data_IF_651461789188
#
_entry.id   IF_651461789188
#
_cell.length_a   1.000
_cell.length_b   1.000
_cell.length_c   1.000
_cell.angle_alpha   90.00
_cell.angle_beta   90.00
_cell.angle_gamma   90.00
#
_symmetry.space_group_name_H-M   'P 1'
#
loop_
_entity.id
_entity.type
_entity.pdbx_description
1 polymer ?
#
# COMPACT_ATOMS: atom_id res chain seq x y z
N UNK A 1 -2.45 -1.56 -21.87
CA UNK A 1 -1.86 -3.03 -22.35
C UNK A 1 -2.85 -4.50 -22.72
N UNK A 2 -3.24 -5.42 -23.61
CA UNK A 2 -4.13 -6.09 -23.48
C UNK A 2 -3.84 -7.11 -23.02
N UNK A 3 -4.88 -7.49 -22.00
CA UNK A 3 -5.11 -8.82 -21.07
C UNK A 3 -4.73 -10.23 -22.13
N UNK A 4 -4.36 -11.17 -21.96
CA UNK A 4 -4.55 -13.15 -22.44
C UNK A 4 -6.13 -12.76 -22.30
N UNK A 5 -6.48 -13.54 -23.15
CA UNK A 5 -8.01 -13.82 -23.36
C UNK A 5 -8.34 -14.94 -22.35
N UNK A 6 -7.55 -15.66 -22.12
CA UNK A 6 -7.46 -16.60 -21.15
C UNK A 6 -7.66 -16.49 -19.60
N UNK A 7 -7.18 -14.86 -19.32
CA UNK A 7 -7.33 -14.55 -17.72
C UNK A 7 -8.52 -13.42 -17.47
N UNK A 8 -9.64 -13.40 -18.67
CA UNK A 8 -10.37 -12.22 -18.89
C UNK A 8 -11.78 -12.51 -17.80
N UNK A 9 -11.62 -13.81 -16.64
CA UNK A 9 -13.03 -14.28 -15.93
C UNK A 9 -12.19 -14.72 -14.53
N UNK A 10 -10.60 -14.62 -14.84
CA UNK A 10 -10.36 -14.54 -12.90
C UNK A 10 -10.05 -13.01 -12.54
N UNK A 11 -11.05 -13.53 -11.38
CA UNK A 11 -11.36 -12.38 -10.23
C UNK A 11 -10.20 -11.24 -9.67
N UNK A 12 -8.80 -11.84 -9.39
CA UNK A 12 -7.47 -11.44 -9.11
C UNK A 12 -6.24 -11.44 -9.84
N UNK A 13 -6.54 -11.21 -11.10
CA UNK A 13 -5.28 -10.78 -12.10
C UNK A 13 -5.02 -9.60 -12.49
N UNK A 14 -4.13 -9.18 -11.02
CA UNK A 14 -3.30 -8.46 -11.55
C UNK A 14 -1.91 -8.47 -12.35
N UNK A 15 -0.89 -7.27 -12.75
CA UNK A 15 0.12 -7.93 -13.57
C UNK A 15 0.65 -7.95 -13.07
N UNK A 16 0.54 -8.24 -11.30
CA UNK A 16 2.31 -8.44 -10.41
C UNK A 16 3.42 -8.17 -10.52
N UNK A 17 3.36 -6.66 -10.29
CA UNK A 17 4.90 -6.23 -11.25
C UNK A 17 5.35 -5.48 -10.33
N UNK A 18 5.16 -5.38 -9.39
CA UNK A 18 6.09 -4.39 -8.01
C UNK A 18 7.20 -5.03 -7.33
N UNK A 19 6.70 -5.88 -6.58
CA UNK A 19 7.43 -6.84 -5.68
C UNK A 19 7.43 -8.77 -5.78
N UNK A 20 8.56 -9.02 -5.69
CA UNK A 20 8.71 -10.51 -5.49
C UNK A 20 9.05 -10.98 -3.98
N UNK A 21 8.04 -11.69 -3.10
CA UNK A 21 8.83 -12.18 -1.88
C UNK A 21 8.48 -14.18 -2.03
N UNK A 22 9.49 -14.13 -1.16
CA UNK A 22 9.19 -15.89 -0.41
C UNK A 22 8.70 -15.83 1.13
N UNK A 23 7.46 -16.53 1.01
CA UNK A 23 6.60 -17.08 2.55
C UNK A 23 6.00 -17.96 2.03
N UNK A 24 5.97 -18.61 3.59
CA UNK A 24 4.97 -19.99 3.61
C UNK A 24 5.11 -21.04 2.28
N UNK A 25 6.30 -21.14 1.47
CA UNK A 25 7.25 -22.28 1.04
C UNK A 25 6.54 -21.34 -0.85
N UNK A 26 6.23 -20.34 -0.55
CA UNK A 26 5.39 -20.17 -1.87
C UNK A 26 6.22 -18.93 -2.47
N UNK A 27 7.05 -18.59 -3.70
CA UNK A 27 7.37 -17.13 -4.43
C UNK A 27 5.96 -16.83 -4.83
N UNK A 28 5.51 -15.68 -4.29
CA UNK A 28 4.74 -14.56 -4.49
C UNK A 28 5.22 -13.24 -5.37
N UNK A 29 4.75 -13.00 -6.55
CA UNK A 29 4.89 -11.76 -7.08
C UNK A 29 3.68 -10.99 -6.90
N UNK A 30 3.91 -9.91 -6.84
CA UNK A 30 2.85 -8.74 -5.89
C UNK A 30 2.57 -7.06 -6.77
N UNK A 31 1.29 -6.75 -6.51
CA UNK A 31 0.61 -5.94 -7.00
C UNK A 31 -0.08 -5.41 -6.27
N UNK A 32 0.16 -3.97 -5.77
CA UNK A 32 -1.20 -3.26 -4.33
C UNK A 32 -2.47 -3.27 -4.74
N UNK A 33 -3.00 -3.84 -6.04
CA UNK A 33 -4.47 -3.87 -6.36
C UNK A 33 -4.34 -5.35 -6.46
N UNK A 34 -4.04 -6.16 -6.25
CA UNK A 34 -4.70 -7.53 -6.65
C UNK A 34 -4.42 -8.35 -5.38
N UNK A 35 -4.89 -9.84 -5.55
CA UNK A 35 -4.12 -10.93 -4.42
C UNK A 35 -2.65 -11.00 -4.99
N UNK A 36 -1.78 -11.66 -4.18
CA UNK A 36 -0.82 -11.95 -4.71
C UNK A 36 -0.61 -13.03 -5.45
N UNK A 37 0.48 -13.38 -6.56
CA UNK A 37 0.05 -14.00 -7.83
C UNK A 37 1.78 -15.46 -7.88
N UNK A 38 1.00 -16.46 -7.59
CA UNK A 38 1.96 -18.07 -7.19
C UNK A 38 2.70 -17.93 -8.30
N UNK A 39 4.26 -18.20 -8.51
CA UNK A 39 4.95 -18.83 -9.06
C UNK A 39 5.54 -20.06 -8.79
N UNK A 40 5.92 -20.99 -9.74
CA UNK A 40 6.89 -21.61 -9.30
C UNK A 40 8.46 -21.50 -9.28
N UNK A 41 8.76 -21.52 -8.42
CA UNK A 41 10.30 -20.89 -7.91
C UNK A 41 11.41 -21.29 -8.38
N UNK A 42 11.32 -22.57 -9.27
CA UNK A 42 12.57 -22.85 -10.29
C UNK A 42 11.96 -22.43 -11.88
N UNK A 43 11.05 -22.87 -11.98
CA UNK A 43 10.74 -22.62 -13.61
C UNK A 43 10.42 -20.77 -13.63
N UNK A 44 9.49 -20.69 -12.86
CA UNK A 44 9.19 -19.08 -13.10
C UNK A 44 7.36 -19.26 -13.95
N UNK A 45 7.30 -20.52 -13.50
CA UNK A 45 5.72 -20.76 -14.32
C UNK A 45 4.46 -20.50 -13.62
N UNK A 46 3.50 -19.80 -14.02
CA UNK A 46 2.38 -19.28 -13.27
C UNK A 46 1.54 -20.38 -13.13
N UNK A 47 1.74 -20.07 -11.64
CA UNK A 47 0.63 -21.18 -10.59
C UNK A 47 -1.04 -20.57 -10.51
N UNK A 48 -0.81 -19.28 -10.24
CA UNK A 48 -2.16 -18.47 -10.06
C UNK A 48 -2.69 -17.47 -8.67
N UNK A 49 -3.33 -16.76 -8.59
CA UNK A 49 -3.60 -16.04 -7.45
C UNK A 49 -3.42 -16.58 -6.23
N UNK A 50 -2.64 -16.12 -5.39
CA UNK A 50 -2.63 -17.20 -3.89
C UNK A 50 -3.71 -16.45 -2.76
N UNK A 51 -4.58 -16.91 -2.51
CA UNK A 51 -6.04 -16.58 -1.75
C UNK A 51 -5.92 -16.82 -0.23
N UNK A 52 -4.66 -17.05 -0.37
CA UNK A 52 -4.92 -18.23 1.32
C UNK A 52 -5.60 -19.14 1.75
N UNK A 53 -6.10 -19.64 0.91
CA UNK A 53 -6.89 -20.78 1.48
C UNK A 53 -8.44 -20.02 1.11
N UNK A 54 -8.60 -19.10 0.10
CA UNK A 54 -9.86 -18.48 0.39
C UNK A 54 -10.47 -17.09 1.38
N UNK A 55 -9.19 -17.32 2.43
CA UNK A 55 -9.20 -16.37 3.65
C UNK A 55 -9.00 -15.03 2.87
N UNK A 56 -8.72 -14.59 2.41
CA UNK A 56 -7.99 -13.33 1.60
C UNK A 56 -9.10 -12.90 0.74
N UNK A 57 -9.81 -11.48 0.86
CA UNK A 57 -11.24 -11.25 -0.14
C UNK A 57 -10.29 -10.00 -0.32
N UNK A 58 -9.89 -9.79 -1.51
CA UNK A 58 -9.33 -8.59 -2.32
C UNK A 58 -7.55 -8.32 -2.27
N UNK A 59 -6.99 -7.15 -2.20
CA UNK A 59 -5.68 -6.96 -2.74
C UNK A 59 -5.13 -7.41 -1.56
N UNK A 60 -3.59 -7.34 -2.11
CA UNK A 60 -2.92 -7.36 -0.66
C UNK A 60 -1.46 -6.48 -0.54
N UNK A 61 -1.06 -5.75 0.01
CA UNK A 61 0.34 -4.63 -0.46
C UNK A 61 1.37 -5.77 -1.36
N UNK A 62 1.84 -4.62 -2.31
CA UNK A 62 3.23 -5.14 -2.49
C UNK A 62 4.63 -5.07 -1.76
N UNK A 63 4.30 -4.78 -0.27
CA UNK A 63 5.41 -3.52 0.20
C UNK A 63 5.46 -4.95 1.53
N UNK A 64 4.92 -6.38 1.81
CA UNK A 64 5.08 -6.87 3.20
C UNK A 64 5.96 -7.10 4.42
N UNK A 65 5.92 -7.07 5.05
CA UNK A 65 7.02 -7.20 5.97
C UNK A 65 7.19 -8.74 6.75
N UNK A 66 8.24 -9.12 7.03
CA UNK A 66 8.56 -10.81 7.48
C UNK A 66 9.03 -10.10 8.86
N UNK A 67 8.39 -10.41 9.77
CA UNK A 67 9.02 -10.23 11.24
C UNK A 67 10.05 -11.47 11.84
N UNK A 68 11.38 -10.93 11.76
CA UNK A 68 12.83 -11.92 11.89
C UNK A 68 12.45 -13.19 13.05
N UNK A 69 11.50 -12.47 14.19
CA UNK A 69 11.33 -13.00 15.49
C UNK A 69 10.34 -14.21 15.33
N UNK A 70 8.82 -14.10 14.78
CA UNK A 70 8.09 -15.07 14.44
C UNK A 70 8.20 -15.93 13.37
N UNK A 71 8.53 -15.46 12.33
CA UNK A 71 8.35 -15.31 10.88
C UNK A 71 6.91 -15.53 10.31
N UNK A 72 6.38 -14.22 11.05
CA UNK A 72 4.75 -13.72 10.41
C UNK A 72 5.09 -13.20 8.76
N UNK A 73 4.35 -12.65 8.30
CA UNK A 73 4.40 -11.86 7.35
C UNK A 73 3.39 -10.87 7.60
N UNK A 74 3.51 -9.56 7.61
CA UNK A 74 2.65 -8.39 7.92
C UNK A 74 2.42 -8.13 6.77
N UNK A 75 1.00 -7.57 6.13
CA UNK A 75 0.79 -6.57 5.25
C UNK A 75 -0.37 -5.85 5.14
N UNK A 76 -0.89 -5.13 4.26
CA UNK A 76 -2.16 -4.75 4.86
C UNK A 76 -2.73 -4.87 2.87
N UNK A 77 -4.23 -3.64 2.95
CA UNK A 77 -4.82 -3.40 1.91
C UNK A 77 -4.99 -1.99 1.83
N UNK A 78 -5.03 -1.21 0.79
CA UNK A 78 -5.83 -0.04 0.43
C UNK A 78 -6.96 -0.36 -0.38
N UNK A 79 -7.78 0.47 -0.46
CA UNK A 79 -8.85 0.54 -0.86
C UNK A 79 -9.97 -1.00 -0.95
N UNK A 80 -9.95 -1.44 0.16
CA UNK A 80 -9.76 -2.64 0.90
C UNK A 80 -11.42 -3.61 0.67
N UNK A 81 -12.72 -2.44 0.22
CA UNK A 81 -14.04 -2.29 0.00
C UNK A 81 -14.92 -1.64 -1.27
N UNK A 82 -13.22 -1.44 -1.95
CA UNK A 82 -13.71 -0.93 -3.21
C UNK A 82 -13.12 -0.05 -4.02
N UNK A 83 -13.21 0.74 -5.37
CA UNK A 83 -12.35 1.61 -5.72
C UNK A 83 -12.50 2.99 -5.43
N UNK A 84 -11.30 3.26 -5.01
CA UNK A 84 -11.39 4.86 -4.12
C UNK A 84 -11.96 4.64 -3.20
N UNK A 85 -11.39 3.85 -1.95
CA UNK A 85 -12.40 4.05 -0.69
C UNK A 85 -11.24 3.96 0.47
N UNK A 86 -11.57 4.86 1.41
CA UNK A 86 -10.59 5.04 2.50
C UNK A 86 -10.72 3.78 3.30
N UNK A 87 -11.50 2.13 3.01
CA UNK A 87 -11.04 1.72 3.90
C UNK A 87 -9.93 1.04 4.09
N UNK A 88 -9.62 0.37 4.61
CA UNK A 88 -8.06 0.03 4.75
C UNK A 88 -8.52 -1.45 5.54
N UNK A 89 -7.74 -2.64 5.11
CA UNK A 89 -7.53 -3.41 6.07
C UNK A 89 -6.07 -4.19 6.23
N UNK A 90 -5.69 -4.78 7.64
CA UNK A 90 -4.17 -4.62 8.43
C UNK A 90 -4.60 -6.61 8.02
N UNK A 91 -3.63 -7.62 7.87
CA UNK A 91 -3.24 -8.77 7.87
C UNK A 91 -2.19 -9.35 8.19
N UNK A 92 -2.39 -10.56 9.02
CA UNK A 92 -1.21 -11.49 9.48
C UNK A 92 -1.27 -12.42 8.89
N UNK A 93 0.12 -13.04 7.92
CA UNK A 93 0.07 -14.73 7.86
C UNK A 93 1.34 -15.31 8.77
N UNK A 94 0.97 -16.31 9.00
CA UNK A 94 2.29 -17.10 9.99
C UNK A 94 3.42 -17.72 8.43
N UNK A 95 4.47 -18.27 10.30
CA UNK A 95 5.15 -18.77 8.96
C UNK A 95 4.95 -19.71 7.86
N UNK A 96 4.32 -20.43 8.36
CA UNK A 96 3.77 -21.50 7.00
C UNK A 96 2.46 -20.92 5.92
N UNK A 97 1.99 -19.30 5.67
CA UNK A 97 1.50 -19.24 4.77
C UNK A 97 -0.08 -19.34 5.16
N UNK A 98 -0.36 -19.27 6.71
CA UNK A 98 -1.41 -18.93 6.65
C UNK A 98 -2.02 -17.79 7.12
N UNK A 99 -3.13 -17.35 6.45
CA UNK A 99 -3.57 -15.91 7.03
C UNK A 99 -4.57 -16.46 8.51
N UNK A 100 -3.67 -15.93 9.02
CA UNK A 100 -3.96 -16.26 10.87
C UNK A 100 -4.64 -14.79 11.65
N UNK A 101 -4.85 -13.42 10.87
CA UNK A 101 -5.57 -12.55 10.95
C UNK A 101 -5.60 -11.26 10.06
N UNK A 102 -6.88 -10.71 10.17
CA UNK A 102 -7.73 -9.46 9.48
C UNK A 102 -8.22 -9.01 10.08
N UNK A 103 -7.95 -7.46 9.89
CA UNK A 103 -8.32 -6.70 10.23
C UNK A 103 -9.19 -5.06 9.09
N UNK A 104 -10.36 -4.95 9.47
CA UNK A 104 -10.52 -3.76 8.69
C UNK A 104 -10.68 -2.56 9.40
N UNK A 105 -10.16 -1.16 8.87
CA UNK A 105 -10.38 0.15 9.27
C UNK A 105 -11.25 1.10 8.51
N UNK A 106 -11.17 2.47 8.63
CA UNK A 106 -11.23 3.33 7.54
C UNK A 106 -10.20 4.16 7.89
N UNK A 107 -9.23 4.64 7.09
CA UNK A 107 -8.30 5.78 7.07
C UNK A 107 -9.26 6.96 6.86
N UNK A 108 -8.60 8.14 6.79
CA UNK A 108 -8.95 9.89 6.97
C UNK A 108 -9.54 9.96 5.90
N UNK A 109 -8.74 9.49 4.69
CA UNK A 109 -9.21 9.49 3.20
C UNK A 109 -8.66 8.82 2.23
N UNK A 110 -9.62 8.22 1.09
CA UNK A 110 -9.18 7.42 0.26
C UNK A 110 -7.51 8.18 -0.15
N UNK A 111 -6.20 7.27 -0.15
CA UNK A 111 -5.41 7.83 -0.69
C UNK A 111 -4.25 6.55 -1.64
N UNK A 112 -3.89 6.50 -2.09
CA UNK A 112 -2.44 5.93 -2.05
C UNK A 112 -1.54 5.22 -1.64
N UNK A 113 -1.83 4.17 -0.62
CA UNK A 113 -0.58 3.73 0.72
C UNK A 113 0.29 3.12 -0.54
N UNK A 114 0.91 3.07 -0.51
CA UNK A 114 1.71 2.01 -1.43
C UNK A 114 3.19 1.05 -0.04
N UNK A 115 3.33 1.83 0.83
CA UNK A 115 4.08 1.10 1.97
C UNK A 115 3.78 1.34 3.41
N UNK A 116 4.00 0.59 4.27
CA UNK A 116 3.97 0.79 5.77
C UNK A 116 4.83 0.23 6.43
N UNK A 117 4.82 0.61 7.69
CA UNK A 117 6.13 0.35 8.53
C UNK A 117 5.90 -0.29 9.73
N UNK A 118 6.71 -1.43 10.18
CA UNK A 118 6.52 -1.92 11.51
C UNK A 118 8.03 -2.11 12.45
N UNK A 119 7.64 -1.40 13.67
CA UNK A 119 8.46 -2.31 14.62
C UNK A 119 8.07 -3.38 15.36
N UNK A 120 8.94 -3.96 16.73
CA UNK A 120 8.60 -5.08 17.34
C UNK A 120 6.87 -4.74 17.85
N UNK A 121 6.56 -3.66 17.91
CA UNK A 121 5.66 -3.36 19.21
C UNK A 121 4.82 -2.69 18.00
N UNK A 122 4.53 -2.10 16.80
CA UNK A 122 3.75 -1.43 16.69
C UNK A 122 3.74 -1.15 15.36
N UNK A 123 2.65 -1.31 14.40
CA UNK A 123 1.93 -1.06 12.74
C UNK A 123 1.81 0.33 12.58
N UNK A 124 2.52 0.86 11.67
CA UNK A 124 2.29 2.05 10.92
C UNK A 124 2.09 2.56 9.54
N UNK A 125 1.03 3.14 9.68
CA UNK A 125 -0.01 3.46 8.01
C UNK A 125 0.30 5.36 7.90
N UNK A 126 0.82 5.12 6.95
CA UNK A 126 1.37 6.60 6.39
C UNK A 126 -0.20 6.98 5.48
N UNK A 127 -0.80 7.86 6.09
CA UNK A 127 -1.52 8.09 4.61
C UNK A 127 -1.13 9.48 4.29
N UNK A 128 -1.13 10.11 3.72
CA UNK A 128 -0.71 11.07 3.07
C UNK A 128 -1.40 11.54 1.57
N UNK A 129 -1.10 13.02 1.28
CA UNK A 129 -2.54 13.49 0.35
C UNK A 129 -1.85 13.50 -1.12
N UNK A 130 -1.73 11.96 -1.29
CA UNK A 130 -2.13 11.43 -2.85
C UNK A 130 -3.02 10.79 -3.08
N UNK A 131 -3.94 11.75 -3.17
CA UNK A 131 -5.93 10.83 -2.74
C UNK A 131 -6.24 10.51 -4.54
N UNK A 132 -7.27 9.27 -4.29
CA UNK A 132 -8.08 9.21 -5.17
C UNK A 132 -9.07 9.60 -5.10
N UNK A 133 -9.54 10.22 -6.45
CA UNK A 133 -10.80 10.85 -6.50
C UNK A 133 -11.50 10.39 -7.97
N UNK A 134 -12.90 9.63 -7.77
CA UNK A 134 -13.96 9.49 -8.58
C UNK A 134 -14.41 10.51 -9.78
N UNK A 135 -14.68 11.73 -8.58
CA UNK A 135 -15.16 12.86 -9.27
C UNK A 135 -14.13 13.22 -10.02
N UNK A 136 -12.87 13.59 -9.65
CA UNK A 136 -12.01 14.37 -10.49
C UNK A 136 -11.31 13.50 -11.78
N UNK A 137 -11.82 11.78 -11.60
CA UNK A 137 -11.70 11.06 -12.74
C UNK A 137 -12.53 11.57 -13.86
N UNK A 138 -13.95 11.58 -13.29
CA UNK A 138 -15.06 11.98 -14.12
C UNK A 138 -15.05 13.32 -14.70
N UNK A 139 -14.05 14.12 -14.10
CA UNK A 139 -14.21 15.21 -15.06
C UNK A 139 -12.70 15.34 -15.83
N UNK A 140 -12.29 13.92 -16.30
CA UNK A 140 -10.77 13.81 -16.93
C UNK A 140 -9.74 14.24 -16.17
N UNK A 141 -9.60 14.25 -15.19
CA UNK A 141 -8.40 14.67 -14.30
C UNK A 141 -7.79 13.17 -13.98
N UNK A 142 -6.82 13.07 -13.64
CA UNK A 142 -6.21 12.06 -12.49
C UNK A 142 -6.95 11.60 -11.50
N UNK A 143 -7.21 9.99 -11.78
CA UNK A 143 -7.66 9.30 -10.18
C UNK A 143 -6.87 9.22 -9.19
N UNK A 144 -6.05 9.17 -9.44
CA UNK A 144 -4.90 9.91 -8.72
C UNK A 144 -4.19 11.10 -8.18
N UNK A 145 -3.97 11.59 -7.46
CA UNK A 145 -3.34 13.25 -7.04
C UNK A 145 -2.84 13.68 -6.31
N UNK A 146 -1.67 14.75 -5.79
CA UNK A 146 -1.12 15.27 -5.04
C UNK A 146 -2.00 16.67 -4.57
N UNK A 147 -2.43 16.60 -2.94
CA UNK A 147 -3.31 17.42 -2.99
C UNK A 147 -2.96 17.91 -1.31
N UNK A 148 -2.23 19.17 -2.47
CA UNK A 148 -0.85 19.66 -0.91
C UNK A 148 -1.24 20.42 0.10
N UNK A 149 -3.25 20.89 0.14
CA UNK A 149 -3.67 22.02 1.09
C UNK A 149 -4.04 20.47 2.13
N UNK A 150 -4.42 19.25 1.68
CA UNK A 150 -4.88 18.18 2.80
C UNK A 150 -2.99 17.86 4.24
N UNK A 151 -3.44 17.90 5.06
CA UNK A 151 -3.09 17.29 5.94
C UNK A 151 -2.41 15.58 5.98
N UNK A 152 -1.15 15.19 6.08
CA UNK A 152 -0.97 14.08 6.31
C UNK A 152 -1.19 13.37 7.72
N UNK A 153 -1.43 11.80 7.86
CA UNK A 153 -1.91 10.99 8.86
C UNK A 153 -0.61 10.46 9.08
N UNK A 154 -0.53 9.84 10.15
CA UNK A 154 0.16 8.55 10.88
C UNK A 154 -0.80 7.80 11.90
N UNK A 155 -1.18 6.46 11.13
CA UNK A 155 -1.93 5.99 11.62
C UNK A 155 -1.11 4.78 12.76
N UNK A 156 -0.82 4.97 13.79
CA UNK A 156 0.12 3.92 15.00
C UNK A 156 -0.88 2.88 15.30
N UNK A 157 -0.59 1.81 15.43
CA UNK A 157 -1.70 0.26 15.99
C UNK A 157 -0.93 -0.43 16.65
N UNK A 158 -0.96 -0.61 17.73
CA UNK A 158 -0.19 -1.62 18.60
C UNK A 158 -0.13 -2.73 18.00
N UNK A 159 0.60 -3.42 18.24
CA UNK A 159 0.98 -4.87 16.95
C UNK A 159 0.23 -5.51 17.70
N UNK A 160 0.26 -6.07 19.11
CA UNK A 160 -0.70 -7.01 19.35
C UNK A 160 -2.07 -6.28 20.38
N UNK A 161 -2.18 -5.26 19.37
CA UNK A 161 -3.83 -4.58 19.61
C UNK A 161 -4.91 -4.79 18.92
N UNK A 162 -5.44 -3.73 18.62
CA UNK A 162 -6.43 -4.11 17.63
C UNK A 162 -6.66 -2.96 16.61
N UNK A 163 -7.36 -3.14 15.21
CA UNK A 163 -7.44 -1.70 14.85
C UNK A 163 -8.13 -0.41 15.31
N UNK A 164 -9.08 -0.46 16.44
CA UNK A 164 -9.61 0.56 17.57
C UNK A 164 -8.54 0.82 18.42
N UNK A 165 -7.48 0.33 18.12
CA UNK A 165 -6.18 0.92 19.04
C UNK A 165 -5.36 1.87 18.34
N UNK A 166 -5.86 1.75 17.01
CA UNK A 166 -5.09 3.16 16.44
C UNK A 166 -5.47 4.23 16.38
N UNK A 167 -3.87 4.85 17.09
CA UNK A 167 -4.01 6.19 17.42
C UNK A 167 -3.52 7.27 16.15
N UNK A 168 -3.74 8.50 15.57
CA UNK A 168 -3.79 9.05 14.68
C UNK A 168 -3.26 10.78 14.49
N UNK A 169 -1.82 10.88 14.15
CA UNK A 169 -1.26 11.66 14.41
C UNK A 169 -1.40 12.69 13.36
N UNK A 170 -1.43 13.70 13.35
CA UNK A 170 -1.92 15.28 12.39
C UNK A 170 -0.90 15.69 12.37
N UNK A 171 -0.39 16.07 10.78
CA UNK A 171 0.86 16.81 10.49
C UNK A 171 0.69 17.19 9.30
N UNK A 172 2.37 18.14 8.39
CA UNK A 172 1.75 18.83 7.56
C UNK A 172 1.89 17.81 6.15
N UNK A 173 1.62 18.27 4.91
CA UNK A 173 1.78 17.54 3.64
C UNK A 173 3.48 17.05 3.12
N UNK A 174 3.05 15.80 3.60
CA UNK A 174 4.79 15.72 3.30
C UNK A 174 4.72 13.56 2.47
N UNK A 175 5.36 13.79 1.73
CA UNK A 175 5.12 11.81 0.92
C UNK A 175 6.22 11.15 1.33
N UNK A 176 6.38 10.28 1.39
CA UNK A 176 6.91 8.84 1.87
C UNK A 176 6.70 7.66 0.73
N UNK A 177 7.66 7.75 -0.40
CA UNK A 177 7.34 5.94 -0.87
C UNK A 177 7.29 4.82 -0.11
N UNK A 178 8.93 4.52 -0.01
CA UNK A 178 9.83 3.56 0.69
C UNK A 178 10.25 3.97 1.98
N UNK A 179 9.67 3.54 3.39
CA UNK A 179 10.59 3.42 4.41
C UNK A 179 11.76 2.81 4.28
N UNK A 180 12.95 2.89 4.69
CA UNK A 180 14.21 1.85 5.05
C UNK A 180 13.95 1.32 6.24
N UNK A 181 13.99 1.53 7.01
CA UNK A 181 13.73 0.97 8.46
C UNK A 181 12.89 1.54 9.70
N UNK A 182 12.21 0.92 10.34
CA UNK A 182 11.66 1.58 11.68
C UNK A 182 12.32 1.03 13.09
N UNK A 183 12.09 1.09 14.25
CA UNK A 183 12.68 0.71 15.32
C UNK A 183 11.61 1.41 16.31
N UNK A 184 11.23 1.12 17.70
CA UNK A 184 10.99 1.51 19.01
C UNK A 184 11.76 1.26 20.39
N UNK A 185 11.92 2.31 21.05
CA UNK A 185 12.98 2.50 22.07
C UNK A 185 11.53 2.60 23.34
N UNK A 186 10.67 2.05 24.01
CA UNK A 186 9.85 2.25 24.56
C UNK A 186 8.39 2.88 23.40
N UNK A 187 8.14 3.83 24.40
CA UNK A 187 7.22 4.76 23.31
C UNK A 187 7.83 5.58 22.11
N UNK A 188 8.90 5.72 21.79
CA UNK A 188 9.30 7.00 21.10
C UNK A 188 9.74 5.53 20.22
N UNK A 189 9.03 5.94 18.45
CA UNK A 189 8.83 5.43 17.17
C UNK A 189 10.14 6.24 16.35
N UNK A 190 11.26 5.56 16.08
CA UNK A 190 12.12 5.98 14.75
C UNK A 190 11.84 5.65 13.71
N UNK A 191 11.19 6.24 12.42
CA UNK A 191 11.66 5.27 11.56
C UNK A 191 12.24 6.34 10.25
N UNK A 192 13.23 5.71 9.43
CA UNK A 192 14.02 6.27 9.02
C UNK A 192 13.56 6.19 7.21
N UNK A 193 13.22 7.13 6.38
CA UNK A 193 12.51 7.41 5.52
C UNK A 193 13.29 8.49 4.21
N UNK A 194 12.85 8.14 2.82
CA UNK A 194 13.24 9.24 2.26
C UNK A 194 11.66 9.89 1.87
N UNK A 195 11.50 11.35 2.56
CA UNK A 195 10.47 12.14 2.59
C UNK A 195 10.99 13.13 1.20
N UNK A 196 9.38 13.36 0.42
CA UNK A 196 9.66 14.30 -0.32
C UNK A 196 8.34 15.40 0.21
N UNK A 197 8.73 16.27 -0.69
CA UNK A 197 7.56 18.01 -0.28
C UNK A 197 6.36 17.22 -1.46
N UNK A 198 6.51 16.87 -2.03
CA UNK A 198 5.80 16.61 -3.01
C UNK A 198 5.59 15.13 -3.60
N UNK A 199 4.56 14.31 -3.87
CA UNK A 199 4.71 13.16 -4.49
C UNK A 199 5.03 13.26 -5.92
N UNK A 200 6.43 12.43 -5.50
CA UNK A 200 6.71 12.39 -6.98
C UNK A 200 6.17 11.48 -8.16
N UNK A 201 6.60 12.30 -9.73
CA UNK A 201 5.09 11.43 -10.63
C UNK A 201 4.26 11.43 -10.64
N UNK A 202 3.37 12.39 -9.39
CA UNK A 202 2.09 12.42 -9.42
C UNK A 202 1.74 14.09 -9.39
N UNK A 203 2.71 14.88 -9.95
CA UNK A 203 2.33 16.20 -10.23
C UNK A 203 0.86 16.29 -11.12
N UNK A 204 0.33 17.03 -10.62
CA UNK A 204 -0.77 17.87 -11.34
C UNK A 204 -0.12 18.48 -12.50
N UNK A 205 -0.37 18.04 -13.76
CA UNK A 205 -0.23 18.73 -15.16
C UNK A 205 -0.02 19.95 -14.95
N UNK A 206 1.02 20.82 -14.86
CA UNK A 206 0.83 22.10 -14.99
C UNK A 206 0.65 22.20 -16.46
N UNK A 207 -1.00 23.42 -16.62
CA UNK A 207 -0.69 23.76 -17.95
C UNK A 207 0.28 24.32 -18.50
N UNK A 208 0.25 23.92 -19.85
CA UNK A 208 1.54 24.41 -20.88
C UNK A 208 1.83 25.80 -20.75
N UNK A 209 0.65 26.65 -20.37
CA UNK A 209 0.16 27.94 -20.03
C UNK A 209 1.23 28.40 -19.15
N UNK A 210 1.92 28.28 -17.91
CA UNK A 210 2.22 28.44 -16.78
C UNK A 210 4.17 27.88 -16.91
N UNK A 211 4.62 26.67 -17.97
CA UNK A 211 5.19 26.57 -17.94
C UNK A 211 6.72 27.90 -19.20
N UNK A 212 5.56 28.45 -20.08
CA UNK A 212 6.08 29.58 -20.58
C UNK A 212 6.23 30.80 -19.89
N UNK A 213 5.53 30.94 -18.74
CA UNK A 213 5.62 32.08 -18.03
C UNK A 213 6.96 32.35 -17.11
N UNK A 214 7.56 30.97 -16.79
CA UNK A 214 8.82 30.63 -15.79
C UNK A 214 9.66 31.23 -16.31
N UNK A 215 10.22 30.21 -17.52
CA UNK A 215 11.05 30.27 -18.76
C UNK A 215 11.05 31.98 -19.49
N UNK A 216 10.60 32.98 -18.78
CA UNK A 216 10.72 34.63 -19.48
C UNK A 216 10.99 34.86 -17.87
N UNK A 217 11.14 34.89 -16.76
CA UNK A 217 11.78 35.38 -15.77
C UNK A 217 12.78 35.15 -15.47
N UNK A 218 13.74 34.32 -15.88
CA UNK A 218 15.06 33.92 -16.29
C UNK A 218 16.42 34.52 -16.99
#
# INVERSE_FOLDING_TARGET
MENDPRVANVETNGIANTNVIWHGNKLLALVESNAPFELDPVTLESIGSWTFNNKLKGAMSAHPKIDPETGEMLFFAYNADGIISPRMAFHVADRDGNLIRSEWFDAPYAAMVHDFITTRDYIIFPIMPLTGSMERAMQGGPVYAWEAQKSSYIGIMPRNGTVEDIRWFEGDPAYVFHPMNAHNDGEKIICEVCQYEEAPCFHMRMDRSQIQRKALQN
#
